data_IF_960984983560
#
_entry.id   IF_960984983560
#
_cell.length_a   1.000
_cell.length_b   1.000
_cell.length_c   1.000
_cell.angle_alpha   90.00
_cell.angle_beta   90.00
_cell.angle_gamma   90.00
#
_symmetry.space_group_name_H-M   'P 1'
#
loop_
_entity.id
_entity.type
_entity.pdbx_description
1 polymer ?
#
# COMPACT_ATOMS: atom_id res chain seq x y z
N UNK A 1 8.52 -0.39 -3.10
CA UNK A 1 9.68 -0.23 -2.28
C UNK A 1 10.04 -1.03 -1.03
N UNK A 2 9.01 -1.42 0.08
CA UNK A 2 8.97 -1.89 1.02
C UNK A 2 9.35 -3.79 0.32
N UNK A 3 8.10 -4.05 -0.13
CA UNK A 3 8.17 -5.51 -0.62
C UNK A 3 9.60 -5.45 -1.54
N UNK A 4 9.84 -4.65 -2.64
CA UNK A 4 11.64 -4.42 -2.93
C UNK A 4 12.19 -4.85 -2.24
N UNK A 5 12.51 -4.30 -0.83
CA UNK A 5 13.78 -4.69 -0.29
C UNK A 5 13.53 -5.62 0.56
N UNK A 6 12.78 -6.19 1.16
CA UNK A 6 12.09 -7.25 2.15
C UNK A 6 12.14 -8.86 1.28
N UNK A 7 11.41 -8.59 -0.10
CA UNK A 7 11.56 -9.79 -0.68
C UNK A 7 12.68 -9.61 -2.09
N UNK A 8 13.84 -10.50 -1.59
CA UNK A 8 15.12 -10.64 -3.06
C UNK A 8 14.98 -11.68 -3.74
N UNK A 9 13.46 -11.09 -4.77
CA UNK A 9 13.24 -11.94 -5.76
C UNK A 9 13.46 -11.17 -6.75
N UNK A 10 13.96 -11.75 -7.73
CA UNK A 10 14.27 -11.48 -9.19
C UNK A 10 12.97 -11.13 -9.67
N UNK A 11 12.59 -10.13 -11.39
CA UNK A 11 11.86 -10.19 -12.08
C UNK A 11 10.64 -9.05 -11.71
N UNK A 12 9.98 -8.87 -12.57
CA UNK A 12 9.11 -8.32 -12.17
C UNK A 12 7.95 -8.53 -11.45
N UNK A 13 7.32 -7.28 -10.45
CA UNK A 13 6.74 -8.12 -9.37
C UNK A 13 5.00 -6.87 -9.71
N UNK A 14 4.13 -7.50 -9.37
CA UNK A 14 2.40 -6.99 -9.27
C UNK A 14 2.47 -7.23 -7.59
N UNK A 15 2.54 -5.52 -7.21
CA UNK A 15 2.39 -5.75 -5.98
C UNK A 15 0.65 -5.01 -5.72
N UNK A 16 -0.07 -5.76 -4.30
CA UNK A 16 -1.17 -5.48 -3.70
C UNK A 16 -1.14 -5.12 -2.54
N UNK A 17 -1.66 -4.18 -2.19
CA UNK A 17 -2.33 -3.76 -0.95
C UNK A 17 -3.34 -3.38 -0.47
N UNK A 18 -4.14 -4.11 0.42
CA UNK A 18 -5.35 -4.18 0.50
C UNK A 18 -5.35 -3.48 1.84
N UNK A 19 -5.81 -1.80 1.94
CA UNK A 19 -5.82 -1.03 3.21
C UNK A 19 -7.50 -1.22 4.10
N UNK A 20 -7.48 -0.11 4.98
CA UNK A 20 -8.74 -0.15 5.88
C UNK A 20 -9.59 0.64 4.19
N UNK A 21 -8.83 1.53 3.66
CA UNK A 21 -9.45 2.68 3.11
C UNK A 21 -9.44 2.93 1.58
N UNK A 22 -8.76 2.16 1.14
CA UNK A 22 -7.91 1.98 -0.05
C UNK A 22 -7.00 0.78 -0.46
N UNK A 23 -7.28 0.43 -1.20
CA UNK A 23 -6.10 -0.55 -2.16
C UNK A 23 -5.23 -0.11 -3.17
N UNK A 24 -3.85 -0.32 -3.55
CA UNK A 24 -2.68 0.37 -3.79
C UNK A 24 -2.06 -1.37 -4.87
N UNK A 25 -1.98 -0.87 -5.90
CA UNK A 25 -1.92 -1.70 -7.06
C UNK A 25 -0.35 -0.98 -7.87
N UNK A 26 0.50 -2.12 -7.92
CA UNK A 26 1.53 -1.53 -8.48
C UNK A 26 2.15 -2.59 -9.39
N UNK A 27 2.77 -2.61 -10.35
CA UNK A 27 3.73 -3.16 -11.32
C UNK A 27 4.98 -2.19 -11.14
N UNK A 28 5.94 -2.99 -10.85
CA UNK A 28 7.33 -2.47 -10.90
C UNK A 28 8.76 -3.65 -11.01
N UNK A 29 10.12 -3.08 -10.85
CA UNK A 29 11.62 -3.96 -11.39
C UNK A 29 11.85 -3.28 -10.78
N UNK A 30 13.50 -3.99 -9.96
CA UNK A 30 14.35 -3.52 -9.85
C UNK A 30 14.46 -2.15 -9.36
N UNK A 31 13.46 -2.04 -8.30
CA UNK A 31 12.88 -0.65 -7.25
C UNK A 31 12.50 0.37 -8.09
N UNK A 32 12.38 0.02 -9.24
CA UNK A 32 11.84 0.89 -10.26
C UNK A 32 9.46 0.71 -10.32
N UNK A 33 9.05 1.24 -10.20
CA UNK A 33 7.86 1.93 -10.56
C UNK A 33 7.49 1.38 -11.68
N UNK A 34 6.76 0.81 -12.87
CA UNK A 34 6.57 1.02 -13.83
C UNK A 34 4.54 1.67 -14.05
N UNK A 35 3.88 0.87 -13.17
CA UNK A 35 2.48 1.46 -12.90
C UNK A 35 2.10 1.27 -11.69
N UNK A 36 1.65 2.64 -11.53
CA UNK A 36 1.27 3.08 -9.93
C UNK A 36 0.25 3.06 -9.50
N UNK A 37 -0.77 2.87 -9.04
CA UNK A 37 -2.32 3.21 -9.06
C UNK A 37 -2.80 2.84 -7.67
N UNK A 38 -3.51 3.98 -7.25
CA UNK A 38 -4.58 3.40 -5.93
C UNK A 38 -6.24 3.68 -6.26
N UNK A 39 -6.66 2.96 -5.52
CA UNK A 39 -8.62 3.31 -5.30
C UNK A 39 -9.02 2.70 -4.52
N UNK A 40 -9.63 3.98 -4.01
CA UNK A 40 -10.83 4.26 -3.16
C UNK A 40 -11.40 3.01 -3.07
N UNK A 41 -11.07 1.57 -2.19
CA UNK A 41 -12.18 0.60 -1.63
C UNK A 41 -10.62 0.33 -0.40
N UNK A 42 -11.28 -0.23 0.33
CA UNK A 42 -11.00 -0.61 1.35
C UNK A 42 -11.77 -1.74 2.34
N UNK A 43 -10.70 -2.72 3.21
CA UNK A 43 -11.86 -3.43 3.93
C UNK A 43 -12.66 -2.72 4.87
N UNK A 44 -12.53 -1.78 5.41
CA UNK A 44 -13.47 -1.05 6.27
C UNK A 44 -14.58 -0.02 5.92
N UNK A 45 -14.23 0.67 4.69
CA UNK A 45 -14.90 1.04 3.54
C UNK A 45 -16.54 0.03 2.85
N UNK A 46 -15.88 -1.15 2.57
CA UNK A 46 -16.85 -2.26 2.21
C UNK A 46 -17.41 -2.64 3.39
N UNK A 47 -16.85 -2.70 4.09
CA UNK A 47 -18.13 -2.91 5.46
C UNK A 47 -19.27 -2.22 5.78
N UNK A 48 -18.67 -0.93 5.67
CA UNK A 48 -20.07 -0.14 5.89
C UNK A 48 -20.91 0.02 4.29
N UNK A 49 -20.31 -0.04 3.24
CA UNK A 49 -21.38 -0.21 2.15
C UNK A 49 -22.01 -1.48 1.52
N UNK A 50 -21.21 -2.25 1.92
CA UNK A 50 -21.78 -3.62 1.33
C UNK A 50 -22.08 -4.91 2.14
N UNK A 51 -21.80 -4.30 3.71
CA UNK A 51 -21.93 -5.57 4.44
C UNK A 51 -22.82 -4.55 5.87
N UNK A 52 -24.00 -3.99 5.69
CA UNK A 52 -24.83 -3.38 6.84
C UNK A 52 -24.79 -4.23 7.77
N UNK A 53 -24.67 -3.79 8.98
CA UNK A 53 -24.59 -4.27 10.13
C UNK A 53 -23.80 -5.86 10.23
N UNK A 54 -22.98 -5.65 9.73
CA UNK A 54 -21.95 -6.97 9.81
C UNK A 54 -23.06 -7.98 9.07
N UNK A 55 -23.97 -8.39 7.99
CA UNK A 55 -24.69 -9.15 7.69
C UNK A 55 -23.32 -10.06 6.25
N UNK A 56 -23.77 -11.08 6.55
CA UNK A 56 -23.10 -12.13 5.83
C UNK A 56 -23.65 -12.55 4.92
N UNK A 57 -24.44 -12.48 3.36
CA UNK A 57 -24.83 -13.67 2.59
C UNK A 57 -24.57 -13.19 1.14
N UNK A 58 -24.94 -14.33 -0.08
CA UNK A 58 -24.14 -14.07 -0.96
C UNK A 58 -24.46 -12.96 -1.87
N UNK A 59 -25.65 -12.16 -1.98
CA UNK A 59 -25.71 -10.87 -2.57
C UNK A 59 -24.68 -10.11 -1.81
N UNK A 60 -24.65 -9.70 -0.99
CA UNK A 60 -23.68 -8.67 -0.33
C UNK A 60 -22.38 -8.67 -0.71
N UNK A 61 -22.04 -9.84 -0.50
CA UNK A 61 -20.32 -10.24 -1.40
C UNK A 61 -20.07 -10.30 -2.20
N UNK A 62 -20.89 -10.28 -3.61
CA UNK A 62 -21.11 -10.62 -4.72
C UNK A 62 -21.49 -9.32 -5.26
N UNK A 63 -21.96 -7.90 -4.46
CA UNK A 63 -21.66 -7.14 -4.70
C UNK A 63 -20.45 -6.04 -4.23
N UNK A 64 -20.07 -6.53 -3.13
CA UNK A 64 -18.50 -6.18 -2.80
C UNK A 64 -17.38 -6.46 -3.84
N UNK A 65 -17.21 -7.84 -4.49
CA UNK A 65 -16.71 -8.22 -5.40
C UNK A 65 -16.80 -8.01 -6.62
N UNK A 66 -18.02 -7.38 -6.94
CA UNK A 66 -18.20 -6.80 -8.08
C UNK A 66 -17.38 -5.11 -8.26
N UNK A 67 -17.83 -4.63 -7.37
CA UNK A 67 -17.81 -2.97 -6.85
C UNK A 67 -16.08 -3.06 -6.73
N UNK A 68 -15.76 -3.88 -6.63
CA UNK A 68 -14.08 -4.11 -6.41
C UNK A 68 -13.33 -4.14 -7.93
N UNK A 69 -13.91 -5.04 -8.57
CA UNK A 69 -13.54 -4.95 -10.49
C UNK A 69 -13.94 -4.48 -10.84
N UNK A 70 -14.99 -3.34 -10.68
CA UNK A 70 -15.17 -2.46 -11.49
C UNK A 70 -14.25 -0.79 -11.03
N UNK A 71 -14.21 -0.45 -10.30
CA UNK A 71 -13.10 -0.19 -9.67
C UNK A 71 -11.62 -0.02 -9.91
N UNK A 72 -11.44 -1.31 -10.95
CA UNK A 72 -10.11 -1.63 -11.76
C UNK A 72 -10.54 -1.95 -12.89
N UNK A 73 -11.62 -1.80 -13.18
CA UNK A 73 -11.93 -1.59 -14.86
C UNK A 73 -10.93 -1.15 -15.92
N UNK A 74 -10.83 0.45 -16.26
CA UNK A 74 -9.79 1.59 -16.60
C UNK A 74 -8.47 0.63 -16.58
N UNK A 75 -7.88 0.00 -15.42
CA UNK A 75 -6.60 -0.44 -15.58
C UNK A 75 -6.42 -2.26 -15.67
N UNK A 76 -6.95 -2.32 -16.38
CA UNK A 76 -7.43 -4.10 -16.18
C UNK A 76 -6.36 -4.29 -17.47
N UNK A 77 -6.54 -3.83 -18.38
CA UNK A 77 -5.77 -4.27 -19.76
C UNK A 77 -4.09 -3.71 -19.96
N UNK A 78 -3.87 -2.58 -19.43
CA UNK A 78 -2.93 -2.00 -19.61
C UNK A 78 -2.05 -2.84 -18.18
N UNK A 79 -2.72 -3.48 -16.87
CA UNK A 79 -1.74 -3.82 -15.84
C UNK A 79 -1.35 -5.69 -16.80
N UNK A 80 -2.23 -5.79 -17.11
CA UNK A 80 -2.36 -7.65 -17.64
C UNK A 80 -1.25 -7.48 -18.73
N UNK A 81 -1.75 -6.20 -19.89
CA UNK A 81 -0.35 -7.02 -20.61
C UNK A 81 0.73 -5.87 -20.06
N UNK A 82 1.16 -5.19 -19.05
CA UNK A 82 2.46 -4.94 -18.74
C UNK A 82 2.94 -6.68 -18.05
N UNK A 83 2.01 -7.51 -17.32
CA UNK A 83 2.63 -8.55 -16.86
C UNK A 83 3.69 -8.11 -15.51
N UNK A 84 3.65 -9.39 -14.85
CA UNK A 84 4.37 -9.52 -13.72
C UNK A 84 5.12 -10.84 -13.54
N UNK A 85 6.07 -11.22 -13.18
CA UNK A 85 6.93 -12.81 -12.88
C UNK A 85 6.22 -13.14 -11.79
N UNK A 86 6.42 -12.45 -10.97
CA UNK A 86 5.36 -12.97 -9.66
C UNK A 86 4.35 -11.82 -8.71
N UNK A 87 3.18 -12.03 -8.20
CA UNK A 87 2.28 -11.21 -7.76
C UNK A 87 2.48 -11.02 -5.96
N UNK A 88 2.73 -10.17 -5.48
CA UNK A 88 3.03 -9.80 -4.19
C UNK A 88 2.24 -9.26 -3.56
N UNK A 89 1.38 -10.29 -2.41
CA UNK A 89 0.12 -9.05 -1.54
C UNK A 89 0.83 -8.71 -0.13
N UNK A 90 0.33 -7.48 -0.07
CA UNK A 90 0.82 -6.93 1.49
C UNK A 90 -0.61 -6.75 2.41
N UNK A 91 -0.20 -6.24 3.69
CA UNK A 91 -1.09 -5.66 4.49
C UNK A 91 -2.11 -6.79 4.77
N UNK A 92 -2.92 -6.59 5.88
CA UNK A 92 -3.97 -6.88 6.97
C UNK A 92 -4.56 -8.53 5.97
N UNK A 93 -5.64 -7.89 5.03
CA UNK A 93 -6.40 -8.50 4.32
C UNK A 93 -6.16 -10.40 3.63
N UNK A 94 -4.80 -9.45 2.93
CA UNK A 94 -4.01 -10.44 2.57
C UNK A 94 -3.07 -11.50 3.49
N UNK A 95 -2.55 -10.98 4.52
CA UNK A 95 -1.96 -11.91 5.94
C UNK A 95 -3.23 -12.71 6.06
N UNK A 96 -4.30 -12.36 6.74
CA UNK A 96 -5.11 -12.92 7.22
C UNK A 96 -5.93 -14.57 5.94
N UNK A 97 -5.91 -13.82 4.83
CA UNK A 97 -6.51 -14.67 4.55
C UNK A 97 -5.50 -15.84 3.95
N UNK A 98 -4.32 -15.77 3.57
CA UNK A 98 -2.85 -16.91 3.84
C UNK A 98 -2.84 -17.61 5.76
N UNK A 99 -3.25 -17.16 6.49
CA UNK A 99 -3.38 -17.45 7.67
C UNK A 99 -4.59 -19.25 7.73
N UNK A 100 -5.90 -17.77 7.36
CA UNK A 100 -6.83 -19.16 7.37
C UNK A 100 -6.70 -20.37 6.61
N UNK A 101 -6.38 -20.24 4.81
CA UNK A 101 -5.54 -21.13 4.17
C UNK A 101 -4.87 -21.97 4.90
N UNK A 102 -4.00 -21.70 5.60
CA UNK A 102 -2.76 -22.60 5.79
C UNK A 102 -3.61 -23.52 6.93
N UNK A 103 -4.93 -22.92 7.89
CA UNK A 103 -5.09 -23.68 9.31
C UNK A 103 -6.09 -24.58 8.80
N UNK A 104 -6.79 -24.00 7.07
CA UNK A 104 -8.23 -24.86 6.47
C UNK A 104 -7.33 -26.05 5.87
N UNK A 105 -5.73 -26.12 5.79
CA UNK A 105 -4.44 -27.59 5.54
C UNK A 105 -3.93 -26.72 4.04
N UNK A 106 -4.05 -25.85 3.59
CA UNK A 106 -3.14 -25.79 2.25
C UNK A 106 -1.59 -25.67 2.38
N UNK A 107 -1.03 -26.19 1.75
CA UNK A 107 0.09 -26.56 1.91
C UNK A 107 1.76 -25.71 1.50
N UNK A 108 1.44 -24.94 0.81
CA UNK A 108 2.42 -23.98 0.35
C UNK A 108 2.23 -22.32 0.59
N UNK A 109 0.82 -22.37 1.12
CA UNK A 109 0.62 -20.53 1.40
C UNK A 109 0.24 -19.74 0.27
N UNK A 110 0.37 -20.45 -1.15
CA UNK A 110 -0.19 -19.71 -2.31
C UNK A 110 -1.41 -18.91 -2.38
N UNK A 111 -2.03 -17.84 -2.28
CA UNK A 111 -3.57 -18.12 -2.87
C UNK A 111 -3.62 -17.65 -4.01
N UNK A 112 -4.99 -18.69 -4.79
CA UNK A 112 -5.26 -19.20 -5.75
C UNK A 112 -6.48 -18.90 -6.02
N UNK A 113 -7.12 -18.67 -7.47
CA UNK A 113 -8.67 -18.48 -7.64
C UNK A 113 -9.04 -19.43 -7.11
N UNK A 114 -8.73 -20.76 -7.12
CA UNK A 114 -9.39 -21.85 -6.26
C UNK A 114 -9.63 -21.74 -4.78
N UNK A 115 -8.28 -21.30 -4.55
CA UNK A 115 -8.33 -21.11 -2.83
C UNK A 115 -8.82 -20.12 -2.32
N UNK A 116 -9.40 -19.04 -2.89
CA UNK A 116 -10.31 -17.67 -2.94
C UNK A 116 -11.54 -18.33 -2.90
N UNK A 117 -11.78 -19.21 -3.59
CA UNK A 117 -13.51 -19.63 -3.65
C UNK A 117 -13.62 -20.43 -2.26
N UNK A 118 -12.60 -20.94 -2.24
CA UNK A 118 -13.16 -22.39 -0.64
C UNK A 118 -13.02 -21.08 0.36
N UNK A 119 -12.66 -20.10 0.63
CA UNK A 119 -12.50 -19.53 1.28
C UNK A 119 -13.73 -18.37 1.44
N UNK A 120 -14.29 -18.01 0.16
CA UNK A 120 -15.80 -17.38 0.11
C UNK A 120 -17.13 -18.48 0.72
N UNK A 121 -16.56 -19.50 0.08
CA UNK A 121 -17.40 -21.05 0.78
C UNK A 121 -17.40 -20.82 2.17
N UNK A 122 -16.24 -20.77 3.31
CA UNK A 122 -16.65 -21.45 4.87
C UNK A 122 -17.03 -19.84 4.99
N UNK A 123 -16.73 -18.35 4.61
CA UNK A 123 -17.51 -17.28 4.87
C UNK A 123 -18.65 -17.03 5.09
N UNK A 124 -19.60 -17.65 3.66
CA UNK A 124 -20.94 -17.77 3.67
C UNK A 124 -21.53 -18.71 4.67
N UNK A 125 -20.96 -19.27 5.22
CA UNK A 125 -21.21 -20.13 6.27
C UNK A 125 -22.14 -19.53 7.84
N UNK A 126 -21.51 -18.78 7.62
CA UNK A 126 -21.91 -17.80 8.61
C UNK A 126 -22.75 -16.14 8.12
N UNK A 127 -23.58 -15.72 8.96
CA UNK A 127 -24.52 -14.49 8.88
C UNK A 127 -24.32 -13.47 9.29
N UNK A 128 -23.10 -13.59 10.19
CA UNK A 128 -23.03 -12.05 10.54
C UNK A 128 -21.08 -11.87 10.59
N UNK A 129 -20.13 -10.97 10.94
CA UNK A 129 -19.47 -10.95 11.36
C UNK A 129 -18.95 -11.48 12.65
N UNK A 130 -19.68 -10.78 13.64
CA UNK A 130 -19.79 -11.37 15.09
C UNK A 130 -20.11 -12.89 15.12
N UNK A 131 -20.40 -13.21 14.19
CA UNK A 131 -20.21 -15.20 14.14
C UNK A 131 -19.57 -15.78 13.07
N UNK A 132 -18.44 -15.39 12.98
CA UNK A 132 -17.65 -15.39 11.64
C UNK A 132 -16.94 -16.20 12.43
N UNK A 133 -16.43 -18.00 12.45
CA UNK A 133 -15.90 -18.53 13.40
C UNK A 133 -14.81 -19.53 11.97
N UNK A 134 -13.60 -18.55 12.08
CA UNK A 134 -12.43 -18.98 10.80
C UNK A 134 -11.35 -19.56 11.70
N UNK A 135 -10.86 -20.77 11.72
CA UNK A 135 -9.65 -20.92 12.05
C UNK A 135 -8.18 -20.22 11.55
N UNK A 136 -7.56 -19.60 12.51
CA UNK A 136 -6.80 -18.51 12.42
C UNK A 136 -7.13 -16.54 12.57
N UNK A 137 -8.36 -16.61 12.09
CA UNK A 137 -8.96 -15.40 12.42
C UNK A 137 -9.13 -14.81 13.72
N UNK A 138 -8.14 -14.04 14.17
CA UNK A 138 -8.04 -12.97 15.34
C UNK A 138 -9.55 -12.19 15.53
N UNK A 139 -10.26 -12.31 16.68
CA UNK A 139 -11.37 -11.11 16.98
C UNK A 139 -11.40 -9.78 16.01
N UNK A 140 -10.30 -9.25 16.68
CA UNK A 140 -10.12 -7.84 15.67
C UNK A 140 -10.25 -8.09 14.21
N UNK A 141 -10.03 -9.18 13.21
CA UNK A 141 -10.04 -9.65 12.12
C UNK A 141 -11.24 -10.17 11.80
N UNK A 142 -12.37 -10.25 12.33
CA UNK A 142 -13.23 -10.59 12.04
C UNK A 142 -14.29 -9.57 11.16
N UNK A 143 -14.26 -8.53 11.85
CA UNK A 143 -14.82 -7.03 11.72
C UNK A 143 -14.72 -7.00 9.78
N UNK A 144 -13.64 -6.85 9.51
CA UNK A 144 -12.74 -6.61 8.14
C UNK A 144 -12.67 -7.62 7.39
N UNK A 145 -12.50 -9.00 7.47
CA UNK A 145 -12.33 -9.95 6.73
C UNK A 145 -13.15 -10.83 5.28
N UNK A 146 -14.41 -10.21 5.79
CA UNK A 146 -15.31 -10.55 4.80
C UNK A 146 -14.98 -9.30 3.25
N UNK A 147 -15.34 -7.94 3.83
CA UNK A 147 -15.35 -7.28 2.43
C UNK A 147 -13.28 -7.06 2.47
N UNK A 148 -12.38 -7.06 2.99
CA UNK A 148 -11.32 -7.33 2.54
C UNK A 148 -11.09 -8.94 1.59
N UNK A 149 -11.65 -9.69 2.01
CA UNK A 149 -11.94 -11.26 0.59
C UNK A 149 -12.33 -11.22 -0.24
N UNK A 150 -13.65 -10.13 -0.47
CA UNK A 150 -14.21 -9.86 -1.27
C UNK A 150 -13.45 -8.42 -2.42
N UNK A 151 -12.88 -7.50 -1.58
CA UNK A 151 -12.20 -6.84 -2.62
C UNK A 151 -10.82 -7.92 -3.14
N UNK A 152 -10.02 -8.59 -2.69
CA UNK A 152 -9.09 -9.51 -3.12
C UNK A 152 -9.82 -10.66 -4.20
N UNK A 153 -10.70 -11.18 -4.16
CA UNK A 153 -11.66 -11.91 -5.53
C UNK A 153 -11.29 -10.93 -6.47
N UNK A 154 -12.28 -9.73 -5.91
CA UNK A 154 -12.65 -8.74 -6.92
C UNK A 154 -11.28 -8.70 -7.96
N UNK A 155 -9.78 -8.27 -7.46
CA UNK A 155 -8.61 -7.49 -7.70
C UNK A 155 -8.23 -9.05 -8.40
N UNK A 156 -8.57 -10.86 -8.25
CA UNK A 156 -8.19 -11.41 -9.11
C UNK A 156 -9.03 -11.29 -10.01
N UNK A 157 -10.14 -11.46 -10.15
CA UNK A 157 -11.07 -11.47 -10.99
C UNK A 157 -10.61 -10.55 -12.17
N UNK A 158 -10.44 -8.99 -12.11
CA UNK A 158 -9.78 -8.08 -12.65
C UNK A 158 -8.72 -7.95 -13.61
N UNK A 159 -7.64 -8.63 -12.53
CA UNK A 159 -6.38 -8.92 -13.16
C UNK A 159 -5.76 -10.42 -13.71
N UNK A 160 -6.76 -11.20 -13.81
CA UNK A 160 -6.95 -13.07 -14.05
C UNK A 160 -5.12 -13.14 -12.93
N UNK A 161 -5.25 -12.86 -11.95
CA UNK A 161 -4.15 -13.33 -10.92
C UNK A 161 -4.14 -14.99 -11.26
N UNK A 162 -2.99 -15.79 -11.22
CA UNK A 162 -3.04 -17.39 -10.92
C UNK A 162 -2.50 -17.46 -9.38
N UNK A 163 -1.61 -16.69 -8.85
CA UNK A 163 -0.93 -17.31 -7.84
C UNK A 163 -0.19 -15.89 -7.28
N UNK A 164 -0.78 -15.71 -5.46
CA UNK A 164 -0.11 -14.38 -4.98
C UNK A 164 0.30 -14.99 -3.48
N UNK A 165 1.56 -14.54 -3.24
CA UNK A 165 2.21 -14.43 -2.43
C UNK A 165 2.09 -13.99 -1.27
N UNK A 166 2.51 -13.72 0.40
CA UNK A 166 2.03 -13.41 1.28
C UNK A 166 3.67 -12.41 1.15
N UNK A 167 4.01 -11.31 1.58
CA UNK A 167 5.19 -10.29 1.15
C UNK A 167 4.66 -9.32 3.28
N UNK A 168 5.93 -10.05 3.74
CA UNK A 168 6.53 -9.39 5.08
C UNK A 168 6.69 -8.34 4.77
N UNK A 169 6.93 -7.51 4.08
CA UNK A 169 7.75 -6.08 3.77
C UNK A 169 6.24 -5.34 3.20
N UNK A 170 5.77 -4.21 3.44
CA UNK A 170 4.64 -3.39 3.08
C UNK A 170 5.22 -1.63 3.36
N UNK A 171 4.16 -0.67 3.55
CA UNK A 171 4.43 0.89 3.27
C UNK A 171 5.32 0.84 4.80
N UNK A 172 5.36 0.65 5.81
CA UNK A 172 6.52 0.93 6.44
C UNK A 172 7.59 0.56 6.50
N UNK A 173 8.17 -0.42 5.80
CA UNK A 173 9.51 -0.92 5.25
C UNK A 173 9.65 0.01 4.18
N UNK A 174 9.35 0.30 3.35
CA UNK A 174 9.46 1.05 2.29
C UNK A 174 9.67 2.65 2.77
N UNK A 175 8.86 2.98 3.71
CA UNK A 175 9.47 4.42 4.45
C UNK A 175 10.82 4.16 5.51
N UNK A 176 11.23 3.49 5.79
CA UNK A 176 12.70 3.02 6.78
C UNK A 176 13.85 3.25 5.78
N UNK A 177 13.35 2.60 4.50
CA UNK A 177 14.34 2.40 3.41
C UNK A 177 14.50 3.39 2.82
N UNK A 178 13.50 4.33 2.57
CA UNK A 178 13.48 5.97 2.12
C UNK A 178 13.90 6.78 3.03
N UNK A 179 14.11 6.93 4.09
CA UNK A 179 14.70 7.26 5.25
C UNK A 179 16.43 6.85 5.44
N UNK A 180 17.17 5.79 5.30
CA UNK A 180 17.80 5.32 5.12
C UNK A 180 18.83 5.61 3.41
N UNK A 181 17.97 5.83 2.76
CA UNK A 181 18.59 6.44 1.47
C UNK A 181 19.20 7.42 1.43
N UNK A 182 18.29 8.60 1.98
CA UNK A 182 18.61 9.85 1.95
C UNK A 182 19.54 10.82 3.04
N UNK A 183 20.06 9.11 3.85
CA UNK A 183 21.34 9.58 4.68
C UNK A 183 22.61 9.43 4.02
N UNK A 184 22.07 8.30 2.52
CA UNK A 184 23.31 8.26 1.33
C UNK A 184 23.18 9.25 0.12
N UNK A 185 22.70 10.42 0.58
CA UNK A 185 22.29 11.19 -0.43
C UNK A 185 21.33 10.68 -2.31
N UNK A 186 20.61 9.51 -1.93
CA UNK A 186 19.86 9.22 -2.55
C UNK A 186 18.20 9.37 -2.44
N UNK A 187 18.09 10.82 -3.23
CA UNK A 187 16.59 11.23 -2.55
C UNK A 187 16.19 11.17 -4.56
N UNK A 188 14.61 10.35 -4.16
CA UNK A 188 13.79 10.40 -5.17
C UNK A 188 13.07 11.55 -5.51
N UNK A 189 13.28 12.92 -4.91
CA UNK A 189 12.57 13.90 -4.72
C UNK A 189 13.45 14.73 -5.88
N UNK A 190 15.07 14.62 -6.28
CA UNK A 190 15.37 15.35 -6.92
C UNK A 190 15.39 14.72 -8.59
N UNK A 191 15.06 13.59 -8.53
CA UNK A 191 14.64 12.64 -9.60
C UNK A 191 13.53 12.44 -10.11
N UNK A 192 12.56 13.11 -9.61
CA UNK A 192 11.36 13.53 -9.66
C UNK A 192 11.23 14.97 -10.11
N UNK A 193 11.84 15.93 -9.73
CA UNK A 193 11.93 17.07 -9.96
C UNK A 193 12.89 17.08 -11.15
N UNK A 194 13.72 16.77 -11.45
CA UNK A 194 14.73 16.22 -13.12
C UNK A 194 13.36 15.64 -14.06
N UNK A 195 12.78 14.96 -13.58
CA UNK A 195 11.35 14.48 -14.59
C UNK A 195 10.90 15.07 -15.02
N UNK A 196 9.91 16.16 -14.25
CA UNK A 196 9.06 16.77 -14.31
C UNK A 196 9.73 18.11 -15.19
N UNK A 197 11.09 18.67 -15.17
CA UNK A 197 11.64 19.34 -15.47
C UNK A 197 11.73 18.92 -17.39
N UNK A 198 12.36 18.21 -17.51
CA UNK A 198 12.16 17.37 -19.14
C UNK A 198 10.65 17.13 -19.32
N UNK A 199 9.79 16.64 -18.52
CA UNK A 199 8.22 16.64 -19.33
C UNK A 199 8.16 17.69 -20.04
N UNK A 200 8.04 19.14 -19.34
CA UNK A 200 7.39 19.97 -19.42
C UNK A 200 8.35 21.26 -19.98
N UNK A 201 9.69 20.61 -20.47
CA UNK A 201 10.38 20.99 -21.23
C UNK A 201 11.26 23.09 -20.80
N UNK A 202 11.27 23.01 -19.29
CA UNK A 202 11.78 23.86 -18.35
C UNK A 202 12.99 24.62 -19.15
N UNK A 203 12.82 25.91 -19.08
CA UNK A 203 14.15 25.97 -19.06
C UNK A 203 15.54 26.50 -17.70
N UNK A 204 16.40 24.96 -18.29
CA UNK A 204 16.97 24.76 -17.16
C UNK A 204 17.31 25.84 -16.21
N UNK A 205 18.29 26.92 -17.69
CA UNK A 205 19.10 28.51 -16.91
C UNK A 205 18.53 28.90 -16.45
N UNK A 206 17.22 29.06 -16.92
CA UNK A 206 15.98 30.06 -16.09
C UNK A 206 16.09 29.38 -14.81
N UNK A 207 15.78 28.05 -14.77
CA UNK A 207 15.19 27.89 -13.14
C UNK A 207 16.62 27.85 -12.38
N UNK A 208 17.89 27.70 -13.00
CA UNK A 208 19.14 27.87 -12.00
C UNK A 208 18.97 29.31 -11.87
N UNK A 209 18.88 30.58 -12.94
CA UNK A 209 19.05 31.89 -12.20
C UNK A 209 18.38 31.94 -11.02
N UNK A 210 16.85 31.90 -11.51
CA UNK A 210 15.96 31.84 -10.54
C UNK A 210 15.91 31.38 -9.08
N UNK A 211 17.13 29.92 -9.05
CA UNK A 211 17.08 29.15 -7.42
C UNK A 211 18.66 29.98 -6.95
N UNK A 212 19.20 30.56 -7.67
CA UNK A 212 20.73 30.54 -7.01
C UNK A 212 20.33 32.37 -6.56
N UNK A 213 19.15 33.43 -7.31
CA UNK A 213 18.62 34.35 -6.46
C UNK A 213 18.21 34.04 -5.21
N UNK A 214 17.12 32.81 -5.14
CA UNK A 214 16.12 33.07 -4.24
C UNK A 214 17.15 32.27 -2.91
N UNK A 215 17.99 31.70 -2.90
CA UNK A 215 19.25 30.64 -2.17
C UNK A 215 20.06 31.89 -1.53
N UNK A 216 20.20 32.76 -2.04
CA UNK A 216 21.33 33.85 -1.66
C UNK A 216 20.32 35.01 -0.78
N UNK A 217 19.01 35.07 -1.14
CA UNK A 217 17.61 35.88 -0.21
C UNK A 217 17.67 34.74 1.08
N UNK A 218 16.90 33.49 0.64
CA UNK A 218 16.57 32.59 1.84
C UNK A 218 17.28 32.81 2.78
N UNK A 219 19.30 32.68 2.65
CA UNK A 219 20.27 32.47 3.56
C UNK A 219 20.26 34.09 4.13
N UNK A 220 20.33 34.73 3.65
CA UNK A 220 20.36 36.08 4.51
C UNK A 220 19.24 36.39 5.32
N UNK A 221 17.96 35.79 4.65
CA UNK A 221 16.47 35.82 6.00
C UNK A 221 16.98 34.74 7.14
N UNK A 222 17.55 33.53 7.21
CA UNK A 222 17.50 32.27 7.21
C UNK A 222 18.50 33.21 8.70
N UNK A 223 19.62 33.79 8.82
CA UNK A 223 20.74 34.24 9.64
C UNK A 223 19.91 35.28 10.41
N UNK A 224 19.05 35.80 9.88
CA UNK A 224 18.51 36.94 11.17
C UNK A 224 17.27 36.47 11.36
N UNK A 225 17.10 35.33 10.90
CA UNK A 225 15.24 34.52 12.03
C UNK A 225 16.05 33.38 12.22
N UNK A 226 17.09 32.83 12.91
CA UNK A 226 17.43 31.41 13.71
C UNK A 226 16.35 30.78 14.01
N UNK A 227 15.60 30.87 15.01
CA UNK A 227 14.29 30.09 15.63
C UNK A 227 13.25 29.96 14.75
N UNK A 228 12.86 30.67 13.88
CA UNK A 228 12.29 30.27 12.90
C UNK A 228 12.70 29.55 11.89
N UNK A 229 14.13 29.58 11.37
CA UNK A 229 14.24 28.88 10.51
C UNK A 229 14.96 26.98 11.12
N UNK A 230 14.84 27.03 12.38
CA UNK A 230 15.03 25.74 12.97
C UNK A 230 13.67 25.91 14.11
N UNK A 231 12.45 25.18 13.54
CA UNK A 231 12.01 25.17 15.04
C UNK A 231 11.74 24.29 15.67
N UNK A 232 13.05 23.11 15.82
CA UNK A 232 12.48 22.04 16.17
C UNK A 232 14.07 21.87 17.39
N UNK A 233 14.52 23.39 18.42
CA UNK A 233 15.74 22.80 19.07
C UNK A 233 15.01 24.21 20.53
N UNK A 234 14.03 24.41 20.55
CA UNK A 234 13.65 25.68 21.61
C UNK A 234 12.94 25.00 22.76
N UNK A 235 13.42 23.75 23.21
CA UNK A 235 12.64 22.79 24.51
C UNK A 235 13.96 22.39 24.87
N UNK A 236 15.18 22.63 25.61
CA UNK A 236 15.34 21.83 26.84
C UNK A 236 17.24 22.64 26.95
N UNK A 237 17.04 23.89 27.33
CA UNK A 237 17.78 24.37 28.34
C UNK A 237 17.38 26.23 29.56
N UNK A 238 16.83 24.88 30.96
CA UNK A 238 16.46 26.19 31.68
C UNK A 238 16.81 25.67 33.02
N UNK A 239 17.73 24.63 32.75
CA UNK A 239 18.65 24.52 34.80
C UNK A 239 19.60 25.22 34.92
N UNK A 240 19.35 26.28 35.37
CA UNK A 240 20.52 27.09 36.07
C UNK A 240 20.22 26.97 37.65
N UNK A 241 21.81 26.01 37.63
CA UNK A 241 22.29 25.82 38.55
C UNK A 241 22.63 27.22 39.44
N UNK A 242 22.54 27.49 40.69
CA UNK A 242 23.28 28.62 41.77
C UNK A 242 21.81 28.60 42.68
N UNK A 243 21.61 28.33 44.06
CA UNK A 243 22.67 27.67 45.27
C UNK A 243 23.20 28.95 45.61
N UNK A 244 23.12 29.24 46.75
CA UNK A 244 23.03 30.41 48.15
C UNK A 244 22.49 31.79 48.03
#
# INVERSE_FOLDING_TARGET
MGVEHTQPEKGRKLVIDIGGGSTELVIGENFEPILVESRRMGCVSFAQLYFPGGVINKENFQRARMAAAQKLETLTWQFRIQGWNVAMGASGTIKAAHEVLMEMGEKDGIITPERLEKLVKEVLRHRNFASLSLPGLSEERKTVFVPGLAILCGVFDALAIRELRLSDGALREGVLYEMEGRFRHQDVRSRTASSLANQYHIDSEQARRVLDTTMQMYEQWREQQPKLAHPATGGATAMGRHAA
#
